data_IF_910531739872
#
_entry.id   IF_910531739872
#
_cell.length_a   1.000
_cell.length_b   1.000
_cell.length_c   1.000
_cell.angle_alpha   90.00
_cell.angle_beta   90.00
_cell.angle_gamma   90.00
#
_symmetry.space_group_name_H-M   'P 1'
#
loop_
_entity.id
_entity.type
_entity.pdbx_description
1 polymer ?
#
# COMPACT_ATOMS: atom_id res chain seq x y z
N UNK A 1 11.17 8.58 -36.25
CA UNK A 1 10.16 8.09 -35.29
C UNK A 1 10.46 6.85 -34.93
N UNK A 2 9.92 6.92 -33.52
CA UNK A 2 10.47 5.55 -32.97
C UNK A 2 9.60 4.60 -33.14
N UNK A 3 8.19 4.60 -33.77
CA UNK A 3 7.69 3.31 -34.50
C UNK A 3 8.24 2.93 -35.52
N UNK A 4 9.05 3.45 -36.29
CA UNK A 4 10.20 3.25 -37.28
C UNK A 4 11.38 2.49 -37.00
N UNK A 5 12.09 3.19 -35.86
CA UNK A 5 13.30 2.40 -35.61
C UNK A 5 12.92 0.93 -35.04
N UNK A 6 11.55 0.94 -34.32
CA UNK A 6 11.18 -0.46 -33.64
C UNK A 6 10.57 -1.69 -34.80
N UNK A 7 10.76 -1.05 -35.99
CA UNK A 7 9.95 -1.96 -37.15
C UNK A 7 11.18 -1.92 -37.80
N UNK A 8 12.41 -2.22 -37.73
CA UNK A 8 13.79 -2.30 -38.22
C UNK A 8 14.16 -1.34 -39.03
N UNK A 9 13.35 -0.40 -39.26
CA UNK A 9 13.60 0.57 -40.16
C UNK A 9 12.88 0.63 -41.84
N UNK A 10 11.72 0.15 -41.56
CA UNK A 10 10.77 -0.02 -42.51
C UNK A 10 9.58 0.44 -42.16
N UNK A 11 8.75 1.37 -43.64
CA UNK A 11 7.90 1.79 -43.40
C UNK A 11 6.20 1.01 -43.64
N UNK A 12 5.58 0.89 -43.18
CA UNK A 12 4.09 -0.03 -43.22
C UNK A 12 3.16 1.09 -43.30
N UNK A 13 1.92 0.17 -44.39
CA UNK A 13 0.37 1.09 -44.03
C UNK A 13 -0.11 1.02 -42.71
N UNK A 14 0.48 0.19 -41.66
CA UNK A 14 0.17 0.41 -39.99
C UNK A 14 0.65 1.50 -39.42
N UNK A 15 1.92 1.40 -39.61
CA UNK A 15 2.23 3.52 -39.35
C UNK A 15 2.53 4.24 -40.13
N UNK A 16 1.84 4.49 -41.36
CA UNK A 16 1.42 5.12 -42.27
C UNK A 16 -0.27 5.35 -41.20
N UNK A 17 -1.45 4.67 -41.13
CA UNK A 17 -2.29 4.60 -40.51
C UNK A 17 -2.20 5.53 -39.30
N UNK A 18 -1.46 4.78 -38.40
CA UNK A 18 -1.31 5.12 -36.91
C UNK A 18 -0.99 7.10 -36.94
N UNK A 19 0.39 7.26 -37.85
CA UNK A 19 0.87 8.51 -38.07
C UNK A 19 -0.41 9.39 -38.67
N UNK A 20 -0.72 9.09 -39.51
CA UNK A 20 -2.41 10.12 -39.91
C UNK A 20 -3.25 10.21 -38.78
N UNK A 21 -3.82 9.01 -38.31
CA UNK A 21 -4.73 9.19 -37.08
C UNK A 21 -3.89 9.98 -35.98
N UNK A 22 -2.80 9.75 -35.25
CA UNK A 22 -2.09 10.68 -34.29
C UNK A 22 -2.28 12.45 -35.00
N UNK A 23 -1.99 12.28 -35.96
CA UNK A 23 -1.97 13.52 -36.30
C UNK A 23 -3.35 14.50 -36.35
N UNK A 24 -4.35 13.49 -37.18
CA UNK A 24 -5.71 14.46 -37.46
C UNK A 24 -6.77 14.09 -35.56
N UNK A 25 -6.06 13.76 -34.88
CA UNK A 25 -6.80 14.22 -33.67
C UNK A 25 -5.45 14.45 -32.63
N UNK A 26 -4.93 15.36 -33.17
CA UNK A 26 -3.84 16.39 -32.10
C UNK A 26 -3.05 15.55 -31.09
N UNK A 27 -3.14 14.32 -30.79
CA UNK A 27 -2.82 13.30 -30.23
C UNK A 27 -1.51 14.24 -29.08
N UNK A 28 -0.86 14.29 -29.79
CA UNK A 28 0.42 15.38 -28.80
C UNK A 28 0.28 16.01 -28.10
N UNK A 29 -0.65 17.26 -28.59
CA UNK A 29 -1.30 18.32 -28.42
C UNK A 29 -1.92 17.84 -27.09
N UNK A 30 -3.25 16.81 -27.13
CA UNK A 30 -3.44 16.32 -25.96
C UNK A 30 -3.05 15.80 -24.81
N UNK A 31 -1.98 15.27 -25.03
CA UNK A 31 -0.96 14.31 -24.71
C UNK A 31 -0.06 15.37 -23.46
N UNK A 32 0.17 16.54 -24.31
CA UNK A 32 0.62 18.46 -23.48
C UNK A 32 0.15 18.92 -22.43
N UNK A 33 -1.32 18.95 -22.73
CA UNK A 33 -2.26 19.53 -21.68
C UNK A 33 -2.93 18.46 -20.99
N UNK A 34 -3.17 17.24 -21.44
CA UNK A 34 -4.11 16.51 -20.52
C UNK A 34 -2.84 15.41 -19.46
N UNK A 35 -1.66 15.68 -20.27
CA UNK A 35 -0.31 14.55 -19.52
C UNK A 35 -0.17 14.92 -18.41
N UNK A 36 -0.14 16.31 -17.80
CA UNK A 36 0.03 17.13 -16.25
C UNK A 36 -1.13 16.38 -15.36
N UNK A 37 -1.98 16.59 -15.92
CA UNK A 37 -3.41 16.67 -15.46
C UNK A 37 -3.78 14.87 -15.19
N UNK A 38 -3.24 13.77 -16.07
CA UNK A 38 -3.26 12.79 -15.54
C UNK A 38 -2.33 12.15 -14.54
N UNK A 39 -1.07 12.61 -14.60
CA UNK A 39 0.35 12.49 -13.54
C UNK A 39 -0.14 12.79 -11.98
N UNK A 40 -0.80 14.28 -12.43
CA UNK A 40 -1.36 14.75 -10.54
C UNK A 40 -2.57 13.66 -10.28
N UNK A 41 -3.60 13.23 -11.33
CA UNK A 41 -4.53 12.57 -10.69
C UNK A 41 -4.19 11.17 -10.67
N UNK A 42 -3.01 10.71 -11.09
CA UNK A 42 -2.60 9.10 -10.73
C UNK A 42 -1.38 8.93 -9.37
N UNK A 43 -0.73 10.19 -9.39
CA UNK A 43 -0.13 10.97 -8.22
C UNK A 43 -1.31 10.84 -7.24
N UNK A 44 -2.15 11.24 -6.78
CA UNK A 44 -3.09 11.21 -6.03
C UNK A 44 -3.85 10.19 -5.95
N UNK A 45 -4.50 9.23 -7.04
CA UNK A 45 -5.11 7.88 -6.56
C UNK A 45 -3.66 6.78 -5.83
N UNK A 46 -2.16 6.73 -6.33
CA UNK A 46 -1.53 6.50 -5.34
C UNK A 46 -1.25 6.83 -3.83
N UNK A 47 -1.62 8.10 -3.81
CA UNK A 47 -1.67 8.46 -2.38
C UNK A 47 -2.78 8.24 -1.79
N UNK A 48 -4.07 8.15 -2.30
CA UNK A 48 -5.61 7.93 -1.65
C UNK A 48 -5.64 6.67 -1.41
N UNK A 49 -4.84 5.61 -2.80
CA UNK A 49 -4.91 4.05 -2.05
C UNK A 49 -3.40 3.76 -0.85
N UNK A 50 -2.71 4.34 -0.93
CA UNK A 50 -2.00 4.21 0.13
C UNK A 50 -2.20 5.00 1.38
N UNK A 51 -3.81 4.67 1.45
CA UNK A 51 -4.10 5.22 3.13
C UNK A 51 -3.83 3.46 3.81
N UNK A 52 -2.46 3.70 4.02
CA UNK A 52 -2.37 2.41 5.22
C UNK A 52 -3.17 2.33 6.29
N UNK A 53 -4.36 1.06 6.16
CA UNK A 53 -5.36 1.03 7.47
C UNK A 53 -4.51 1.59 8.33
N UNK A 54 -5.14 2.07 9.47
CA UNK A 54 -4.75 1.93 10.98
C UNK A 54 -3.67 1.25 11.42
N UNK A 55 -2.66 1.48 11.62
CA UNK A 55 -1.09 0.92 11.89
C UNK A 55 -1.52 -0.37 12.75
N UNK A 56 -1.05 -1.49 12.82
CA UNK A 56 -1.41 -3.03 13.20
C UNK A 56 -0.66 -2.39 14.72
N UNK A 57 -1.01 -2.19 15.94
CA UNK A 57 -0.54 -2.38 17.24
C UNK A 57 0.47 -3.18 17.22
N UNK A 58 0.48 -4.53 16.69
CA UNK A 58 1.81 -5.45 16.70
C UNK A 58 2.72 -4.86 16.45
N UNK A 59 2.97 -3.82 15.35
CA UNK A 59 3.99 -3.41 14.90
C UNK A 59 5.16 -2.18 16.52
N UNK A 60 4.69 -2.00 16.97
CA UNK A 60 4.64 -1.29 18.06
C UNK A 60 5.57 -1.58 19.22
N UNK A 61 5.61 -3.39 19.55
CA UNK A 61 5.61 -3.90 20.18
C UNK A 61 7.19 -4.53 20.05
N UNK A 62 7.66 -5.03 21.08
CA UNK A 62 9.06 -5.46 20.46
C UNK A 62 8.98 -7.14 19.75
N UNK A 63 9.82 -7.59 19.24
CA UNK A 63 9.66 -9.10 19.05
C UNK A 63 9.46 -9.81 20.15
N UNK A 64 9.60 -9.86 21.20
CA UNK A 64 8.93 -10.36 22.48
C UNK A 64 8.50 -9.27 23.54
N UNK A 65 7.15 -9.69 24.10
CA UNK A 65 6.73 -8.31 25.06
C UNK A 65 6.43 -9.41 26.37
N UNK A 66 5.58 -8.46 27.52
CA UNK A 66 4.95 -9.27 28.06
C UNK A 66 3.53 -8.30 27.89
N UNK A 67 2.92 -8.80 28.71
CA UNK A 67 1.25 -8.55 29.22
C UNK A 67 1.29 -6.80 29.00
N UNK A 68 2.35 -6.44 30.29
CA UNK A 68 2.19 -4.91 30.48
C UNK A 68 3.12 -4.04 29.49
N UNK A 69 4.12 -4.62 28.70
CA UNK A 69 3.90 -3.67 27.29
C UNK A 69 2.85 -3.50 26.47
N UNK A 70 2.21 -4.62 26.39
CA UNK A 70 0.76 -4.02 25.76
C UNK A 70 0.02 -2.91 26.51
N UNK A 71 -0.28 -3.26 27.59
CA UNK A 71 -1.23 -2.15 28.39
C UNK A 71 -0.61 -0.60 28.36
N UNK A 72 1.36 -0.25 27.92
CA UNK A 72 1.45 0.61 28.24
C UNK A 72 1.41 1.16 26.59
N UNK A 73 1.60 0.42 25.45
CA UNK A 73 0.67 0.61 24.39
C UNK A 73 -0.44 0.89 23.75
N UNK A 74 -1.54 0.00 24.42
CA UNK A 74 -2.54 0.66 24.83
C UNK A 74 -2.99 1.93 25.00
N UNK A 75 -2.18 2.75 26.26
CA UNK A 75 -2.46 3.16 27.34
C UNK A 75 -2.15 4.77 26.10
N UNK A 76 -0.62 4.58 25.69
CA UNK A 76 -0.41 5.79 24.65
C UNK A 76 -1.42 5.92 23.66
N UNK A 77 -2.28 4.82 23.08
CA UNK A 77 -2.84 5.06 21.91
C UNK A 77 -4.68 5.42 22.07
N UNK A 78 -5.04 5.80 24.09
CA UNK A 78 -6.04 5.93 24.35
C UNK A 78 -7.02 5.25 24.63
N UNK A 79 -6.74 3.90 24.20
CA UNK A 79 -7.87 2.71 24.42
C UNK A 79 -7.60 2.47 25.49
N UNK A 80 -9.00 1.38 25.71
CA UNK A 80 -9.51 0.25 27.25
C UNK A 80 -8.24 0.03 27.69
N UNK A 81 -7.58 -0.04 28.99
CA UNK A 81 -6.39 -0.65 29.55
C UNK A 81 -6.91 -2.10 30.21
N UNK A 82 -8.09 -2.32 30.07
CA UNK A 82 -9.20 -3.68 31.18
C UNK A 82 -8.34 -4.83 30.13
N UNK A 83 -8.03 -5.43 31.53
CA UNK A 83 -7.45 -6.50 31.39
C UNK A 83 -8.02 -7.74 30.79
N UNK A 84 -9.53 -7.93 30.60
CA UNK A 84 -10.65 -8.52 29.57
C UNK A 84 -10.38 -8.24 28.27
N UNK A 85 -10.10 -6.59 27.87
CA UNK A 85 -10.04 -6.37 26.38
C UNK A 85 -8.32 -6.65 25.93
N UNK A 86 -7.67 -6.59 26.98
CA UNK A 86 -6.02 -6.82 26.52
C UNK A 86 -6.21 -8.47 26.28
N UNK A 87 -6.41 -9.19 27.18
CA UNK A 87 -6.83 -10.57 26.74
C UNK A 87 -7.26 -11.37 25.43
N UNK A 88 -8.42 -10.39 24.93
CA UNK A 88 -8.95 -10.70 24.07
C UNK A 88 -8.43 -10.17 22.43
N UNK A 89 -7.59 -9.43 22.69
CA UNK A 89 -6.66 -8.85 21.70
C UNK A 89 -5.38 -10.08 21.30
N UNK A 90 -5.12 -10.44 22.42
CA UNK A 90 -4.04 -11.60 22.03
C UNK A 90 -4.45 -12.89 21.85
N UNK A 91 -5.63 -12.89 22.26
CA UNK A 91 -6.08 -14.33 21.63
C UNK A 91 -6.70 -14.08 20.06
N UNK A 92 -6.90 -12.85 19.75
CA UNK A 92 -7.19 -12.65 18.32
C UNK A 92 -5.75 -12.42 17.38
N UNK A 93 -4.97 -12.36 17.79
CA UNK A 93 -3.38 -11.81 17.20
C UNK A 93 -2.77 -13.29 17.02
N UNK A 94 -3.59 -14.73 18.61
CA UNK A 94 -2.69 -16.01 17.89
C UNK A 94 -3.52 -16.83 17.25
N UNK A 95 -5.16 -16.10 16.98
CA UNK A 95 -6.41 -17.23 15.99
C UNK A 95 -5.83 -16.55 14.46
N UNK A 96 -4.87 -15.82 14.57
CA UNK A 96 -4.31 -14.86 13.65
C UNK A 96 -2.83 -15.63 12.76
N UNK A 97 -2.37 -16.28 13.75
CA UNK A 97 -1.00 -16.51 13.42
C UNK A 97 0.12 -15.35 13.76
N UNK A 98 0.07 -14.22 14.38
CA UNK A 98 0.90 -13.24 14.41
C UNK A 98 1.32 -12.97 15.81
N UNK A 99 1.44 -14.34 16.96
CA UNK A 99 1.81 -14.32 18.20
C UNK A 99 1.53 -15.87 18.46
N UNK A 100 2.84 -16.34 19.31
CA UNK A 100 3.04 -17.43 20.09
C UNK A 100 3.24 -17.50 21.40
N UNK A 101 2.52 -17.94 22.33
CA UNK A 101 2.85 -17.51 23.83
C UNK A 101 2.59 -19.11 24.45
N UNK A 102 2.89 -19.39 25.73
CA UNK A 102 2.96 -20.46 26.29
C UNK A 102 1.61 -20.25 27.52
N UNK A 103 2.11 -19.14 27.85
CA UNK A 103 1.50 -18.00 28.98
C UNK A 103 1.41 -16.83 29.17
N UNK A 104 -0.23 -16.58 29.13
CA UNK A 104 -0.49 -15.42 28.84
C UNK A 104 -0.39 -14.20 29.90
N UNK A 105 0.52 -14.16 31.04
CA UNK A 105 0.95 -14.01 31.95
C UNK A 105 2.98 -13.73 31.84
N UNK A 106 2.81 -14.94 30.93
CA UNK A 106 4.71 -14.88 30.45
C UNK A 106 4.97 -13.71 29.72
N UNK A 107 5.86 -14.87 28.53
CA UNK A 107 6.60 -13.89 27.74
C UNK A 107 5.81 -14.57 25.83
N UNK A 108 5.61 -13.65 25.39
CA UNK A 108 4.76 -13.47 24.03
C UNK A 108 5.50 -13.45 23.24
N UNK A 109 5.75 -14.24 22.03
CA UNK A 109 6.33 -13.68 21.03
C UNK A 109 5.84 -13.27 19.83
N UNK A 110 6.59 -12.62 18.62
CA UNK A 110 5.75 -12.63 17.37
C UNK A 110 6.59 -13.59 16.08
N UNK A 111 5.30 -14.29 15.23
CA UNK A 111 6.04 -14.87 14.31
C UNK A 111 6.01 -13.79 13.41
#
# INVERSE_FOLDING_TARGET
MLLYAMNDETWTDEIQQYVEWSLRYDLWVKMRIFGPMLDEAFGDEEKATNKRGPMNMLMMLKSEFKIEDLIVVRKKLGKTCDLRAVRTQLFTWRSRNLIDFNDINGLIRKI
#
